data_IF_024748473794
#
_entry.id   IF_024748473794
#
_cell.length_a   1.000
_cell.length_b   1.000
_cell.length_c   1.000
_cell.angle_alpha   90.00
_cell.angle_beta   90.00
_cell.angle_gamma   90.00
#
_symmetry.space_group_name_H-M   'P 1'
#
loop_
_entity.id
_entity.type
_entity.pdbx_description
1 polymer ?
#
# COMPACT_ATOMS: atom_id res chain seq x y z
N UNK A 1 6.41 -21.53 -27.97
CA UNK A 1 5.56 -21.05 -27.16
C UNK A 1 6.83 -19.72 -25.80
N UNK A 2 7.77 -19.72 -25.50
CA UNK A 2 8.44 -18.86 -24.72
C UNK A 2 8.39 -17.50 -25.74
N UNK A 3 9.13 -17.50 -26.78
CA UNK A 3 8.99 -15.70 -27.70
C UNK A 3 7.38 -15.09 -27.73
N UNK A 4 6.57 -16.19 -27.52
CA UNK A 4 5.39 -14.75 -27.87
C UNK A 4 4.79 -14.94 -26.09
N UNK A 5 5.62 -15.54 -24.94
CA UNK A 5 5.28 -15.01 -23.51
C UNK A 5 6.44 -13.74 -23.10
N UNK A 6 7.41 -13.73 -24.01
CA UNK A 6 8.90 -12.62 -23.82
C UNK A 6 8.17 -11.65 -24.69
N UNK A 7 7.34 -11.87 -25.43
CA UNK A 7 6.40 -10.41 -26.40
C UNK A 7 5.12 -9.88 -25.66
N UNK A 8 4.65 -10.57 -25.19
CA UNK A 8 3.80 -10.58 -24.61
C UNK A 8 3.90 -10.14 -22.97
N UNK A 9 5.11 -10.05 -22.52
CA UNK A 9 6.12 -9.66 -21.31
C UNK A 9 6.34 -8.43 -21.59
N UNK A 10 7.37 -7.39 -22.54
CA UNK A 10 7.98 -6.74 -22.93
C UNK A 10 6.84 -5.92 -23.45
N UNK A 11 5.85 -6.13 -24.42
CA UNK A 11 4.60 -5.27 -24.44
C UNK A 11 3.83 -5.12 -23.36
N UNK A 12 3.40 -5.31 -22.51
CA UNK A 12 2.75 -5.04 -21.17
C UNK A 12 3.58 -3.84 -20.87
N UNK A 13 4.94 -3.36 -20.82
CA UNK A 13 5.08 -1.74 -20.64
C UNK A 13 4.26 -0.91 -20.79
N UNK A 14 3.87 -0.95 -22.24
CA UNK A 14 3.05 -0.01 -23.12
C UNK A 14 2.12 0.46 -22.29
N UNK A 15 1.16 -0.59 -21.51
CA UNK A 15 0.25 -0.78 -20.87
C UNK A 15 0.24 0.53 -19.30
N UNK A 16 1.52 0.05 -19.12
CA UNK A 16 1.81 0.58 -17.41
C UNK A 16 1.93 2.47 -18.13
N UNK A 17 2.14 2.44 -18.66
CA UNK A 17 2.12 4.14 -19.26
C UNK A 17 1.22 4.89 -18.98
N UNK A 18 -0.10 4.32 -19.91
CA UNK A 18 -1.30 5.30 -19.45
C UNK A 18 -2.15 5.20 -18.22
N UNK A 19 -1.53 3.78 -17.53
CA UNK A 19 -1.93 3.92 -15.80
C UNK A 19 -1.50 4.58 -14.86
N UNK A 20 -0.24 4.93 -15.19
CA UNK A 20 0.66 6.10 -14.40
C UNK A 20 0.29 7.11 -14.77
N UNK A 21 0.06 7.60 -15.83
CA UNK A 21 -0.94 8.67 -16.52
C UNK A 21 -2.16 9.02 -15.79
N UNK A 22 -2.30 8.12 -15.71
CA UNK A 22 -3.74 8.36 -15.01
C UNK A 22 -4.00 8.28 -13.47
N UNK A 23 -3.10 7.39 -12.88
CA UNK A 23 -2.68 7.60 -11.23
C UNK A 23 -1.76 9.42 -11.34
N UNK A 24 -1.27 10.05 -12.17
CA UNK A 24 -0.73 11.18 -11.89
C UNK A 24 -2.02 12.30 -12.08
N UNK A 25 -3.07 12.23 -13.27
CA UNK A 25 -4.11 12.61 -12.87
C UNK A 25 -5.01 12.62 -11.81
N UNK A 26 -5.46 11.31 -11.41
CA UNK A 26 -6.05 11.41 -9.87
C UNK A 26 -4.98 12.00 -8.97
N UNK A 27 -3.60 12.35 -8.56
CA UNK A 27 -3.00 13.43 -8.09
C UNK A 27 -3.51 14.41 -8.06
N UNK A 28 -3.70 15.11 -9.67
CA UNK A 28 -3.99 16.06 -9.52
C UNK A 28 -5.38 16.83 -8.67
N UNK A 29 -6.59 15.70 -9.76
CA UNK A 29 -7.43 15.64 -8.37
C UNK A 29 -7.70 15.96 -7.53
N UNK A 30 -6.70 14.93 -6.87
CA UNK A 30 -6.93 15.26 -5.29
C UNK A 30 -6.44 16.72 -4.48
N UNK A 31 -5.46 16.76 -5.06
CA UNK A 31 -4.61 18.24 -4.59
C UNK A 31 -5.62 19.23 -4.74
N UNK A 32 -6.48 19.38 -5.74
CA UNK A 32 -7.06 20.35 -6.33
C UNK A 32 -8.92 20.20 -5.18
N UNK A 33 -8.88 18.78 -4.57
CA UNK A 33 -9.84 18.58 -3.73
C UNK A 33 -9.43 19.28 -2.47
N UNK A 34 -8.55 18.62 -2.17
CA UNK A 34 -7.50 19.24 -1.40
C UNK A 34 -7.59 21.11 -0.45
N UNK A 35 -7.40 21.52 -1.70
CA UNK A 35 -7.22 23.14 -1.36
C UNK A 35 -8.94 23.99 -1.57
N UNK A 36 -9.46 22.80 -2.08
CA UNK A 36 -11.24 23.38 -1.87
C UNK A 36 -11.37 22.87 -0.69
N UNK A 37 -11.40 22.00 0.08
CA UNK A 37 -11.69 22.11 0.85
C UNK A 37 -10.96 23.07 2.30
N UNK A 38 -9.87 23.22 2.32
CA UNK A 38 -9.08 23.90 2.82
C UNK A 38 -9.93 25.67 2.56
N UNK A 39 -10.53 25.97 1.32
CA UNK A 39 -10.65 26.94 1.29
C UNK A 39 -11.96 27.29 1.92
N UNK A 40 -13.19 26.36 1.62
CA UNK A 40 -14.58 26.00 2.13
C UNK A 40 -14.31 26.34 3.96
N UNK A 41 -13.02 25.51 4.38
CA UNK A 41 -13.14 25.52 5.97
C UNK A 41 -12.86 27.20 6.39
N UNK A 42 -11.91 27.74 5.62
CA UNK A 42 -11.57 29.13 5.97
C UNK A 42 -12.92 30.32 5.87
N UNK A 43 -12.95 30.34 4.56
CA UNK A 43 -14.51 30.82 4.42
C UNK A 43 -15.47 30.37 5.48
N UNK A 44 -15.63 29.46 5.92
CA UNK A 44 -17.15 28.95 6.88
C UNK A 44 -16.37 28.98 8.22
N UNK A 45 -15.14 29.59 8.65
CA UNK A 45 -14.94 29.08 10.21
C UNK A 45 -15.90 29.57 11.41
N UNK A 46 -16.30 30.78 11.19
CA UNK A 46 -17.07 32.02 11.73
C UNK A 46 -18.84 30.98 11.64
N UNK A 47 -18.91 29.98 10.95
CA UNK A 47 -20.59 29.93 10.97
C UNK A 47 -20.43 28.20 11.08
N UNK A 48 -19.57 27.30 10.90
CA UNK A 48 -19.38 26.04 10.60
C UNK A 48 -19.00 25.64 12.83
N UNK A 49 -20.68 24.81 12.72
CA UNK A 49 -20.02 24.37 14.56
C UNK A 49 -18.29 23.58 14.48
N UNK A 50 -18.43 23.58 16.00
CA UNK A 50 -17.06 22.94 16.16
C UNK A 50 -16.92 21.57 16.29
N UNK A 51 -18.04 20.56 16.04
CA UNK A 51 -17.85 19.84 15.25
C UNK A 51 -17.42 19.57 13.83
N UNK A 52 -18.64 19.97 13.49
CA UNK A 52 -18.03 20.52 11.97
C UNK A 52 -17.01 20.72 11.51
N UNK A 53 -16.61 21.79 11.66
CA UNK A 53 -14.76 22.20 11.92
C UNK A 53 -13.94 20.97 12.02
N UNK A 54 -13.86 19.93 12.99
CA UNK A 54 -13.03 18.51 12.95
C UNK A 54 -13.41 17.85 11.94
N UNK A 55 -14.62 17.36 11.33
CA UNK A 55 -15.04 16.61 10.59
C UNK A 55 -14.47 17.32 8.93
N UNK A 56 -14.33 18.28 9.13
CA UNK A 56 -13.75 18.92 8.07
C UNK A 56 -12.36 18.75 7.69
N UNK A 57 -11.46 18.94 8.60
CA UNK A 57 -10.57 18.62 9.09
C UNK A 57 -9.82 17.52 9.03
N UNK A 58 -10.38 16.23 9.43
CA UNK A 58 -10.54 14.87 9.41
C UNK A 58 -10.58 14.29 7.55
N UNK A 59 -11.27 14.98 7.19
CA UNK A 59 -11.50 15.00 5.79
C UNK A 59 -10.62 15.30 4.77
N UNK A 60 -9.44 16.20 5.24
CA UNK A 60 -8.75 16.78 4.69
C UNK A 60 -7.54 16.21 4.75
N UNK A 61 -7.11 15.36 6.17
CA UNK A 61 -6.52 14.80 6.90
C UNK A 61 -6.75 13.44 5.40
N UNK A 62 -7.56 13.02 5.18
CA UNK A 62 -8.02 11.63 4.58
C UNK A 62 -7.62 11.81 2.75
N UNK A 63 -7.85 12.98 2.39
CA UNK A 63 -7.69 13.22 1.45
C UNK A 63 -5.52 12.95 0.75
N UNK A 64 -4.94 13.60 2.01
CA UNK A 64 -3.98 13.29 2.16
C UNK A 64 -2.88 11.78 2.54
N UNK A 65 -3.94 11.42 3.07
CA UNK A 65 -3.05 10.08 3.03
C UNK A 65 -3.22 8.99 2.27
N UNK A 66 -4.67 9.33 1.01
CA UNK A 66 -5.14 8.71 0.22
C UNK A 66 -3.69 9.07 -1.31
N UNK A 67 -3.47 10.33 -1.13
CA UNK A 67 -2.81 10.71 -1.93
C UNK A 67 -1.54 10.50 -2.01
N UNK A 68 -0.80 10.30 -0.69
CA UNK A 68 0.39 9.61 0.65
C UNK A 68 0.67 8.17 -0.21
N UNK A 69 -0.66 7.36 0.01
CA UNK A 69 -0.76 6.10 -0.89
C UNK A 69 -0.39 5.79 -1.61
N UNK A 70 -1.05 6.44 -3.51
CA UNK A 70 -1.18 6.54 -4.31
C UNK A 70 -0.01 6.35 -4.84
N UNK A 71 0.71 7.71 -4.19
CA UNK A 71 2.35 8.27 -4.76
C UNK A 71 3.08 6.82 -4.12
N UNK A 72 3.23 6.16 -3.25
CA UNK A 72 3.54 4.73 -2.52
C UNK A 72 3.45 3.37 -3.46
N UNK A 73 2.52 3.38 -4.04
CA UNK A 73 1.80 2.68 -5.03
C UNK A 73 2.64 2.77 -6.65
N UNK A 74 2.47 4.34 -7.09
CA UNK A 74 3.27 4.93 -8.25
C UNK A 74 4.59 3.69 -8.21
N UNK A 75 5.43 4.08 -7.16
CA UNK A 75 6.69 4.31 -7.04
C UNK A 75 6.56 2.54 -6.87
N UNK A 76 6.28 2.10 -5.68
CA UNK A 76 6.70 0.67 -5.60
C UNK A 76 5.95 -0.15 -7.40
N UNK A 77 5.22 -0.19 -7.80
CA UNK A 77 4.72 -0.31 -8.85
C UNK A 77 5.86 -0.38 -10.29
N UNK A 78 6.37 1.34 -10.15
CA UNK A 78 7.51 1.17 -11.40
C UNK A 78 9.08 0.76 -10.96
N UNK A 79 8.83 0.97 -9.57
CA UNK A 79 10.08 -0.01 -9.43
C UNK A 79 10.11 -1.26 -9.55
N UNK A 80 9.17 -2.26 -9.37
CA UNK A 80 8.83 -3.59 -9.39
C UNK A 80 8.39 -4.02 -11.10
N UNK A 81 7.52 -3.12 -11.59
CA UNK A 81 7.17 -3.76 -12.99
C UNK A 81 8.47 -3.33 -14.79
N UNK A 82 8.42 -1.45 -14.40
CA UNK A 82 9.02 -0.79 -15.18
C UNK A 82 10.51 -1.06 -14.94
N UNK A 83 11.52 -0.73 -13.98
CA UNK A 83 12.44 -0.39 -13.53
C UNK A 83 13.46 -1.86 -13.59
N UNK A 84 12.83 -3.33 -13.35
CA UNK A 84 13.60 -4.26 -13.38
C UNK A 84 13.31 -4.61 -14.38
N UNK A 85 12.45 -4.44 -15.74
CA UNK A 85 12.48 -4.72 -16.91
C UNK A 85 13.54 -4.32 -17.72
N UNK A 86 13.95 -3.24 -17.60
CA UNK A 86 15.12 -2.12 -18.70
C UNK A 86 16.35 -2.34 -18.15
N UNK A 87 17.16 -3.73 -17.21
CA UNK A 87 18.28 -4.04 -17.39
C UNK A 87 18.09 -4.76 -18.59
N UNK A 88 18.85 -4.80 -19.25
CA UNK A 88 18.88 -5.24 -20.74
C UNK A 88 20.65 -6.54 -20.71
N UNK A 89 20.39 -7.66 -21.13
CA UNK A 89 21.35 -8.20 -21.70
C UNK A 89 22.02 -9.00 -20.53
N UNK A 90 21.28 -10.37 -20.62
CA UNK A 90 22.00 -11.45 -19.82
C UNK A 90 21.02 -12.58 -19.17
N UNK A 91 21.21 -14.03 -19.53
CA UNK A 91 20.36 -14.57 -18.73
C UNK A 91 20.03 -15.09 -17.64
N UNK A 92 19.66 -14.33 -16.69
CA UNK A 92 19.60 -14.42 -15.70
C UNK A 92 17.91 -13.56 -14.98
N UNK A 93 17.20 -13.35 -16.47
CA UNK A 93 15.55 -13.14 -16.38
C UNK A 93 14.49 -13.92 -16.04
N UNK A 94 15.19 -14.90 -15.10
CA UNK A 94 14.38 -16.46 -15.07
C UNK A 94 14.75 -16.41 -13.12
N UNK A 95 15.57 -15.69 -12.89
CA UNK A 95 16.58 -15.75 -11.08
C UNK A 95 15.39 -15.04 -10.44
N UNK A 96 14.33 -13.27 -11.08
CA UNK A 96 14.67 -12.50 -10.60
C UNK A 96 12.95 -12.90 -10.25
N UNK A 97 11.71 -13.20 -10.92
CA UNK A 97 10.71 -13.82 -10.64
C UNK A 97 10.63 -14.90 -9.50
N UNK A 98 11.45 -15.72 -9.28
CA UNK A 98 11.08 -16.55 -8.31
C UNK A 98 11.46 -15.50 -6.80
N UNK A 99 12.08 -14.38 -7.03
CA UNK A 99 12.11 -13.73 -5.78
C UNK A 99 11.60 -12.30 -5.59
N UNK A 100 10.39 -12.07 -6.46
CA UNK A 100 9.42 -11.16 -6.51
C UNK A 100 8.78 -11.14 -5.11
N UNK A 101 9.41 -10.00 -3.83
CA UNK A 101 8.83 -10.35 -2.56
C UNK A 101 7.69 -9.96 -2.39
N UNK A 102 6.83 -10.95 -2.74
CA UNK A 102 5.04 -10.69 -2.55
C UNK A 102 4.52 -10.46 -1.09
N UNK A 103 5.31 -11.27 -0.29
CA UNK A 103 5.53 -11.00 1.60
C UNK A 103 5.28 -10.13 2.12
N UNK A 104 6.52 -8.92 1.68
CA UNK A 104 6.64 -8.03 2.64
C UNK A 104 5.86 -7.23 1.64
N UNK A 105 5.17 -6.87 0.57
CA UNK A 105 4.09 -6.35 -0.16
C UNK A 105 2.60 -6.49 0.65
N UNK A 106 2.29 -7.98 0.34
CA UNK A 106 0.97 -8.16 0.95
C UNK A 106 0.82 -7.35 2.96
N UNK A 107 1.73 -7.16 3.51
CA UNK A 107 1.89 -6.83 4.96
C UNK A 107 1.73 -5.42 4.82
N UNK A 108 2.73 -4.88 4.36
CA UNK A 108 2.46 -2.97 3.85
C UNK A 108 1.25 -2.80 3.54
N UNK A 109 0.82 -3.56 2.40
CA UNK A 109 -0.94 -3.25 1.86
C UNK A 109 -2.03 -3.12 2.71
N UNK A 110 -2.01 -4.08 3.69
CA UNK A 110 -2.85 -4.65 4.78
C UNK A 110 -2.30 -3.81 6.20
N UNK A 111 -1.54 -3.22 6.26
CA UNK A 111 -1.21 -2.40 7.07
C UNK A 111 -1.63 -0.64 6.67
N UNK A 112 -1.49 -0.62 5.68
CA UNK A 112 -2.36 1.17 4.94
C UNK A 112 -4.01 0.99 4.62
N UNK A 113 -3.98 -0.23 4.25
CA UNK A 113 -5.95 -0.89 4.82
C UNK A 113 -6.17 -0.37 6.31
N UNK A 114 -5.67 -1.09 6.82
CA UNK A 114 -6.10 -0.45 8.46
C UNK A 114 -6.31 0.49 9.40
N UNK A 115 -4.78 1.05 8.42
CA UNK A 115 -4.73 2.75 8.89
C UNK A 115 -5.71 3.92 8.35
N UNK A 116 -6.18 3.97 7.03
CA UNK A 116 -7.65 4.21 6.24
C UNK A 116 -8.11 3.96 7.06
N UNK A 117 -8.90 2.58 7.23
CA UNK A 117 -10.27 2.33 7.96
C UNK A 117 -10.41 2.92 9.13
N UNK A 118 -9.42 3.02 10.00
CA UNK A 118 -9.23 3.93 10.87
C UNK A 118 -9.51 4.95 11.35
N UNK A 119 -9.24 5.56 10.29
CA UNK A 119 -9.82 7.31 10.75
C UNK A 119 -11.22 7.39 10.06
N UNK A 120 -11.52 6.43 9.31
CA UNK A 120 -12.96 6.29 8.36
C UNK A 120 -13.83 6.16 9.69
N UNK A 121 -13.42 5.24 10.32
CA UNK A 121 -14.24 4.49 11.50
C UNK A 121 -14.26 6.22 12.53
N UNK A 122 -13.17 6.80 12.70
CA UNK A 122 -13.39 8.18 13.48
C UNK A 122 -14.20 8.71 13.21
N UNK A 123 -14.17 9.46 11.95
CA UNK A 123 -15.09 10.07 11.43
C UNK A 123 -16.73 9.62 11.31
N UNK A 124 -17.01 8.59 11.22
CA UNK A 124 -18.16 8.30 11.86
C UNK A 124 -18.21 7.99 13.14
N UNK A 125 -17.65 7.83 14.14
CA UNK A 125 -18.05 8.13 15.48
C UNK A 125 -17.70 9.58 16.01
N UNK A 126 -17.27 10.59 15.17
CA UNK A 126 -17.62 11.95 15.24
C UNK A 126 -18.92 12.71 14.74
N UNK A 127 -19.62 11.69 13.54
CA UNK A 127 -20.74 11.88 13.89
C UNK A 127 -22.01 11.63 14.48
N UNK A 128 -21.32 10.29 15.16
CA UNK A 128 -22.57 9.34 15.67
C UNK A 128 -23.82 9.39 16.26
N UNK A 129 -24.05 10.70 16.56
CA UNK A 129 -25.41 11.56 16.61
C UNK A 129 -26.54 11.23 15.90
N UNK A 130 -25.70 11.41 14.28
CA UNK A 130 -26.58 11.81 12.93
C UNK A 130 -27.02 10.50 12.26
N UNK A 131 -26.05 9.22 13.03
CA UNK A 131 -25.87 7.95 12.71
C UNK A 131 -26.70 6.46 13.28
N UNK A 132 -27.19 5.34 12.76
CA UNK A 132 -27.97 4.93 13.21
C UNK A 132 -27.04 3.58 14.11
N UNK A 133 -27.51 3.70 15.14
CA UNK A 133 -26.62 2.65 16.10
C UNK A 133 -25.86 1.14 15.56
N UNK A 134 -26.69 0.64 14.73
CA UNK A 134 -26.84 -0.23 14.05
C UNK A 134 -26.11 -0.29 12.87
N UNK A 135 -25.56 0.67 12.20
CA UNK A 135 -24.49 0.74 11.20
C UNK A 135 -23.23 1.25 11.93
N UNK A 136 -23.44 1.67 12.83
CA UNK A 136 -21.88 2.06 13.65
C UNK A 136 -21.58 1.07 14.39
N UNK A 137 -22.05 0.27 14.36
CA UNK A 137 -21.65 -1.43 15.02
C UNK A 137 -21.07 -2.06 13.89
N UNK A 138 -21.62 -1.92 12.54
CA UNK A 138 -21.25 -2.73 11.17
C UNK A 138 -19.93 -1.92 10.97
N UNK A 139 -19.76 -0.53 11.38
CA UNK A 139 -18.23 -0.24 11.06
C UNK A 139 -17.19 -0.81 12.01
N UNK A 140 -17.42 -0.33 13.29
CA UNK A 140 -16.57 -1.35 14.00
C UNK A 140 -16.08 -2.97 13.93
N UNK A 141 -17.15 -3.38 13.31
CA UNK A 141 -17.23 -5.03 13.06
C UNK A 141 -15.86 -4.72 11.94
N UNK A 142 -16.56 -4.06 10.88
CA UNK A 142 -15.50 -3.86 10.01
C UNK A 142 -14.06 -3.90 10.06
N UNK A 143 -13.67 -2.95 10.62
CA UNK A 143 -12.75 -2.46 11.11
C UNK A 143 -11.75 -3.94 11.85
N UNK A 144 -12.54 -4.04 12.74
CA UNK A 144 -11.89 -5.35 13.37
C UNK A 144 -11.60 -6.36 12.69
N UNK A 145 -12.28 -6.75 11.48
CA UNK A 145 -12.05 -7.83 10.61
C UNK A 145 -11.04 -7.35 9.87
N UNK A 146 -10.32 -5.93 9.30
CA UNK A 146 -9.32 -5.76 8.87
C UNK A 146 -8.17 -5.83 9.83
N UNK A 147 -8.38 -5.49 11.07
CA UNK A 147 -7.15 -5.33 12.03
C UNK A 147 -6.60 -7.07 12.07
N UNK A 148 -7.69 -8.06 12.72
CA UNK A 148 -7.42 -9.24 12.60
C UNK A 148 -6.83 -9.78 11.41
N UNK A 149 -7.26 -9.17 10.16
CA UNK A 149 -6.59 -9.69 8.74
C UNK A 149 -5.18 -9.19 8.89
N UNK A 150 -4.82 -7.93 8.94
CA UNK A 150 -3.20 -7.76 9.15
C UNK A 150 -2.53 -8.33 10.24
N UNK A 151 -3.35 -7.90 11.32
CA UNK A 151 -1.99 -8.77 12.16
C UNK A 151 -1.86 -10.16 12.21
N UNK A 152 -2.82 -10.66 11.45
CA UNK A 152 -2.54 -12.44 10.95
C UNK A 152 -1.65 -12.60 9.91
N UNK A 153 -1.99 -11.40 8.95
CA UNK A 153 -0.41 -11.08 7.98
C UNK A 153 1.18 -10.92 8.38
N UNK A 154 0.98 -9.63 9.18
CA UNK A 154 2.24 -9.75 10.09
C UNK A 154 3.09 -10.57 10.75
N UNK A 155 2.15 -11.41 11.63
CA UNK A 155 2.59 -12.84 11.93
C UNK A 155 2.83 -13.95 11.45
N UNK A 156 2.27 -13.87 9.97
CA UNK A 156 2.93 -15.34 8.94
C UNK A 156 3.91 -14.94 8.68
N UNK A 157 3.92 -12.95 8.10
CA UNK A 157 5.52 -12.20 7.69
C UNK A 157 6.72 -12.45 8.88
N UNK A 158 6.60 -12.72 10.20
CA UNK A 158 7.29 -12.81 11.23
C UNK A 158 8.15 -14.07 11.03
N UNK A 159 7.16 -15.17 10.61
CA UNK A 159 7.47 -16.12 10.68
C UNK A 159 8.50 -16.73 9.37
N UNK A 160 7.92 -16.51 8.58
CA UNK A 160 8.53 -16.13 7.48
C UNK A 160 10.34 -15.91 7.36
N UNK A 161 10.39 -14.43 7.90
CA UNK A 161 11.53 -13.75 7.74
C UNK A 161 12.09 -14.85 8.88
N UNK A 162 11.70 -15.40 10.00
CA UNK A 162 12.36 -16.19 10.81
C UNK A 162 13.27 -17.17 10.46
N UNK A 163 12.53 -17.79 9.26
CA UNK A 163 13.13 -19.52 8.92
C UNK A 163 13.81 -18.95 7.99
N UNK A 164 13.27 -17.76 7.22
CA UNK A 164 14.62 -17.54 6.45
C UNK A 164 15.95 -17.01 6.43
N UNK A 165 15.88 -16.33 8.15
CA UNK A 165 16.97 -15.98 8.62
C UNK A 165 17.94 -17.53 9.26
N UNK A 166 17.20 -18.39 9.65
CA UNK A 166 17.76 -19.58 10.05
C UNK A 166 18.37 -20.52 9.16
N UNK A 167 17.70 -20.44 7.62
CA UNK A 167 18.44 -21.10 6.64
C UNK A 167 19.71 -20.57 6.38
N UNK A 168 19.74 -19.13 6.01
CA UNK A 168 21.18 -18.12 6.12
C UNK A 168 22.44 -18.79 6.75
N UNK A 169 22.07 -19.15 8.23
CA UNK A 169 23.15 -19.28 9.56
C UNK A 169 23.51 -19.96 9.23
N UNK A 170 22.35 -21.71 8.65
CA UNK A 170 22.97 -22.92 8.31
C UNK A 170 23.47 -22.90 7.13
N UNK A 171 23.58 -22.66 6.15
CA UNK A 171 24.22 -22.43 4.86
C UNK A 171 25.65 -21.42 4.87
N UNK A 172 25.67 -20.93 5.67
CA UNK A 172 27.19 -20.14 6.23
C UNK A 172 27.80 -21.05 6.79
N UNK A 173 27.37 -21.68 7.93
CA UNK A 173 27.94 -22.45 8.91
C UNK A 173 28.80 -23.51 7.92
N UNK A 174 27.81 -24.25 7.09
CA UNK A 174 28.22 -25.13 6.17
C UNK A 174 28.98 -25.01 4.98
N UNK A 175 28.89 -23.91 4.59
CA UNK A 175 29.67 -23.49 3.56
C UNK A 175 31.45 -23.36 4.23
N UNK A 176 31.26 -22.72 5.02
CA UNK A 176 32.72 -22.20 5.84
C UNK A 176 32.96 -23.64 6.62
N UNK A 177 32.30 -24.13 6.42
CA UNK A 177 33.16 -25.68 7.39
C UNK A 177 33.63 -26.37 6.24
N UNK A 178 33.11 -26.24 4.68
CA UNK A 178 33.79 -27.14 4.14
C UNK A 178 35.21 -26.22 3.33
N UNK A 179 35.35 -24.85 3.42
CA UNK A 179 36.83 -24.33 3.30
C UNK A 179 37.96 -24.64 4.00
N UNK A 180 37.48 -25.51 4.88
CA UNK A 180 38.71 -26.04 6.05
C UNK A 180 39.70 -26.47 5.24
N UNK A 181 40.60 -26.36 4.71
CA UNK A 181 41.77 -27.38 4.11
C UNK A 181 42.13 -28.47 5.28
N UNK A 182 42.51 -29.42 5.06
CA UNK A 182 43.04 -30.53 5.75
C UNK A 182 44.52 -29.77 6.40
#
# INVERSE_FOLDING_TARGET
MEKIIEWLLYSSRWLLAPIYLGLSLVLCVLTIEFYQGIFYLISNISTLEEHDVTLKVLGLIDIVLVAGLLVMVMYSGYENFVSKLDITEGREKLNWMGKMDFTSLKAKVAASIVAISSIHLLKIFMDAHNIDNSKLLWYVIIHLTFVVSAVLMGLLSCLQHKTDAQLKIHDEIYNKSIQIPK
#
